data_IF_643687251409
#
_entry.id   IF_643687251409
#
_cell.length_a   1.000
_cell.length_b   1.000
_cell.length_c   1.000
_cell.angle_alpha   90.00
_cell.angle_beta   90.00
_cell.angle_gamma   90.00
#
_symmetry.space_group_name_H-M   'P 1'
#
loop_
_entity.id
_entity.type
_entity.pdbx_description
1 polymer ?
#
# COMPACT_ATOMS: atom_id res chain seq x y z
N UNK A 1 -1.82 20.73 -67.96
CA UNK A 1 -1.98 20.75 -66.41
C UNK A 1 -2.79 20.37 -65.58
N UNK A 2 -1.39 19.37 -64.88
CA UNK A 2 -2.73 18.12 -63.76
C UNK A 2 -2.53 18.94 -62.50
N UNK A 3 -3.44 19.10 -61.65
CA UNK A 3 -2.98 19.84 -60.75
C UNK A 3 -3.02 18.26 -59.13
N UNK A 4 -2.12 18.30 -58.72
CA UNK A 4 -1.78 17.10 -57.65
C UNK A 4 -2.27 18.11 -56.51
N UNK A 5 -3.37 17.16 -56.22
CA UNK A 5 -4.32 17.82 -54.82
C UNK A 5 -3.68 16.70 -53.47
N UNK A 6 -2.47 17.21 -52.88
CA UNK A 6 -1.77 16.71 -51.59
C UNK A 6 -3.04 16.66 -51.16
N UNK A 7 -3.40 15.18 -50.57
CA UNK A 7 -4.30 14.68 -49.43
C UNK A 7 -3.71 14.84 -47.98
N UNK A 8 -3.13 15.78 -47.05
CA UNK A 8 -3.00 15.94 -46.11
C UNK A 8 -3.65 15.00 -45.18
N UNK A 9 -3.27 13.66 -44.82
CA UNK A 9 -3.90 13.30 -43.96
C UNK A 9 -3.42 13.60 -42.24
N UNK A 10 -4.45 13.97 -41.74
CA UNK A 10 -4.00 14.82 -40.14
C UNK A 10 -3.97 13.16 -39.62
N UNK A 11 -3.49 12.92 -38.82
CA UNK A 11 -2.97 11.71 -37.26
C UNK A 11 -3.69 12.24 -37.10
N UNK A 12 -4.87 12.11 -36.49
CA UNK A 12 -5.53 12.21 -35.26
C UNK A 12 -4.77 11.88 -33.98
N UNK A 13 -4.05 12.02 -33.61
CA UNK A 13 -3.85 11.08 -32.30
C UNK A 13 -4.89 11.00 -31.23
N UNK A 14 -5.44 10.28 -31.59
CA UNK A 14 -6.62 9.97 -30.20
C UNK A 14 -6.00 9.90 -29.10
N UNK A 15 -5.49 10.30 -27.94
CA UNK A 15 -5.24 10.79 -26.90
C UNK A 15 -6.20 9.80 -26.42
N UNK A 16 -6.34 8.27 -25.94
CA UNK A 16 -7.18 7.58 -25.64
C UNK A 16 -6.76 8.61 -23.82
N UNK A 17 -8.11 8.65 -23.13
CA UNK A 17 -8.01 9.10 -21.54
C UNK A 17 -7.03 7.75 -21.25
N UNK A 18 -5.97 8.63 -20.66
CA UNK A 18 -5.14 8.00 -19.18
C UNK A 18 -6.27 8.17 -18.36
N UNK A 19 -7.79 6.59 -18.20
CA UNK A 19 -7.97 6.55 -17.03
C UNK A 19 -7.32 7.16 -15.97
N UNK A 20 -7.17 7.94 -15.75
CA UNK A 20 -6.42 8.13 -13.62
C UNK A 20 -7.49 7.89 -13.65
N UNK A 21 -7.14 6.18 -12.82
CA UNK A 21 -7.69 6.04 -11.77
C UNK A 21 -7.66 6.87 -10.96
N UNK A 22 -8.98 7.15 -10.06
CA UNK A 22 -9.28 8.56 -9.23
C UNK A 22 -8.57 8.51 -7.85
N UNK A 23 -8.19 9.29 -7.43
CA UNK A 23 -7.84 9.67 -6.28
C UNK A 23 -9.32 8.58 -5.73
N UNK A 24 -8.55 8.21 -4.28
CA UNK A 24 -9.27 7.85 -3.28
C UNK A 24 -10.34 9.70 -3.01
N UNK A 25 -11.31 9.57 -2.95
CA UNK A 25 -12.52 10.43 -3.02
C UNK A 25 -12.83 10.40 -1.28
N UNK A 26 -13.57 12.09 -1.12
CA UNK A 26 -13.89 12.13 -0.03
C UNK A 26 -14.98 11.79 0.43
N UNK A 27 -15.93 10.85 -0.46
CA UNK A 27 -17.02 9.94 0.18
C UNK A 27 -16.48 8.72 0.48
N UNK A 28 -15.87 8.01 -0.37
CA UNK A 28 -14.80 6.76 0.35
C UNK A 28 -14.06 6.95 1.19
N UNK A 29 -13.67 8.00 1.70
CA UNK A 29 -13.12 8.41 3.01
C UNK A 29 -14.21 8.13 4.32
N UNK A 30 -14.70 8.98 4.20
CA UNK A 30 -16.05 9.24 5.00
C UNK A 30 -17.15 8.09 5.38
N UNK A 31 -16.92 7.20 4.22
CA UNK A 31 -18.15 5.60 3.81
C UNK A 31 -17.16 4.94 4.56
N UNK A 32 -15.75 4.83 4.34
CA UNK A 32 -14.75 3.75 5.37
C UNK A 32 -14.49 4.31 6.81
N UNK A 33 -14.77 5.44 7.33
CA UNK A 33 -14.92 6.19 8.43
C UNK A 33 -15.87 5.53 9.44
N UNK A 34 -17.20 5.92 8.68
CA UNK A 34 -18.01 5.15 8.92
C UNK A 34 -18.21 3.54 9.41
N UNK A 35 -17.66 3.14 8.57
CA UNK A 35 -17.58 1.94 9.35
C UNK A 35 -16.47 1.18 10.60
N UNK A 36 -15.45 1.90 10.33
CA UNK A 36 -14.63 1.69 11.20
C UNK A 36 -14.96 2.64 12.63
N UNK A 37 -15.88 3.23 12.96
CA UNK A 37 -16.19 3.63 13.90
C UNK A 37 -16.05 2.52 14.66
N UNK A 38 -17.31 1.68 14.38
CA UNK A 38 -17.50 0.17 15.36
C UNK A 38 -16.70 -0.72 15.02
N UNK A 39 -14.73 -0.48 14.74
CA UNK A 39 -14.15 -1.46 15.22
C UNK A 39 -13.36 -0.95 16.28
N UNK A 40 -12.93 -1.96 17.18
CA UNK A 40 -12.26 -1.48 18.01
C UNK A 40 -11.21 -1.30 18.17
N UNK A 41 -10.75 0.05 18.91
CA UNK A 41 -9.01 0.47 18.93
C UNK A 41 -8.11 -0.24 19.67
N UNK A 42 -6.83 -0.90 18.95
CA UNK A 42 -6.15 -1.43 19.84
C UNK A 42 -4.89 -0.30 20.69
N UNK A 43 -5.58 -0.87 22.32
CA UNK A 43 -4.57 0.03 22.67
C UNK A 43 -3.64 -0.39 23.50
N UNK A 44 -2.07 0.13 23.66
CA UNK A 44 -1.04 -0.25 23.49
C UNK A 44 0.30 -0.15 23.21
N UNK A 45 1.12 0.15 23.60
CA UNK A 45 2.60 0.04 23.18
C UNK A 45 3.39 -1.09 22.06
N UNK A 46 3.75 -0.29 20.98
CA UNK A 46 4.51 -1.50 19.80
C UNK A 46 5.48 -2.28 21.17
N UNK A 47 5.20 -3.58 20.96
CA UNK A 47 6.34 -4.66 21.62
C UNK A 47 7.34 -4.93 20.19
N UNK A 48 8.47 -4.02 20.73
CA UNK A 48 9.19 -4.31 19.45
C UNK A 48 10.19 -6.08 19.66
N UNK A 49 10.58 -7.06 18.80
CA UNK A 49 11.77 -8.03 19.13
C UNK A 49 12.24 -7.50 17.84
N UNK A 50 13.27 -7.66 18.13
CA UNK A 50 14.91 -6.96 17.01
C UNK A 50 15.19 -8.52 17.22
N UNK A 51 14.51 -9.08 15.81
CA UNK A 51 15.21 -9.82 14.56
C UNK A 51 15.23 -9.24 13.48
N UNK A 52 16.31 -9.39 12.84
CA UNK A 52 16.55 -8.58 11.37
C UNK A 52 15.96 -9.37 10.12
N UNK A 53 14.79 -8.84 9.79
CA UNK A 53 13.93 -9.27 8.65
C UNK A 53 14.32 -8.91 7.59
N UNK A 54 14.78 -10.10 6.46
CA UNK A 54 14.80 -9.57 5.16
C UNK A 54 13.85 -9.15 4.49
N UNK A 55 13.94 -7.92 3.44
CA UNK A 55 12.47 -8.40 2.54
C UNK A 55 13.06 -8.33 0.87
N UNK A 56 12.31 -9.26 0.04
CA UNK A 56 12.53 -9.46 -0.76
C UNK A 56 11.08 -8.75 -1.76
N UNK A 57 11.40 -8.24 -2.55
CA UNK A 57 9.97 -8.01 -3.69
C UNK A 57 10.84 -8.05 -4.90
N UNK A 58 10.00 -9.00 -5.95
CA UNK A 58 10.04 -9.65 -7.54
C UNK A 58 11.33 -9.48 -7.76
N UNK A 59 11.96 -10.74 -6.56
CA UNK A 59 13.49 -11.38 -6.88
C UNK A 59 14.22 -10.13 -6.21
N UNK A 60 14.02 -8.65 -5.92
CA UNK A 60 14.71 -7.81 -5.57
C UNK A 60 15.13 -7.67 -4.05
N UNK A 61 16.16 -7.82 -3.27
CA UNK A 61 16.51 -7.53 -1.76
C UNK A 61 16.42 -6.04 -1.82
N UNK A 62 15.10 -5.83 -1.06
CA UNK A 62 15.07 -4.22 -0.73
C UNK A 62 15.60 -4.14 0.80
N UNK A 63 15.86 -5.26 1.50
CA UNK A 63 16.50 -4.66 3.04
C UNK A 63 17.24 -3.75 3.22
N UNK A 64 18.42 -3.66 2.67
CA UNK A 64 19.37 -1.96 2.84
C UNK A 64 18.98 -0.93 2.31
N UNK A 65 17.97 -1.11 1.35
CA UNK A 65 17.86 0.60 1.05
C UNK A 65 16.35 1.03 1.36
N UNK A 66 15.91 0.40 2.42
CA UNK A 66 14.69 1.15 3.23
C UNK A 66 15.20 1.56 4.18
N UNK A 67 14.56 2.95 4.48
CA UNK A 67 15.13 4.14 5.37
C UNK A 67 14.86 3.33 6.97
N UNK A 68 13.66 2.74 7.11
CA UNK A 68 13.15 2.07 8.33
C UNK A 68 13.32 0.46 8.37
N UNK A 69 14.31 -0.35 9.35
CA UNK A 69 13.95 -1.45 8.61
C UNK A 69 12.92 -2.47 8.51
N UNK A 70 12.20 -3.51 8.35
CA UNK A 70 11.56 -4.08 8.66
C UNK A 70 11.58 -4.79 10.03
N UNK A 71 10.12 -4.95 10.59
CA UNK A 71 10.39 -5.40 12.60
C UNK A 71 9.27 -6.39 12.55
N UNK A 72 9.88 -7.00 13.76
CA UNK A 72 8.41 -8.03 14.23
C UNK A 72 7.69 -7.28 15.30
N UNK A 73 7.07 -6.98 15.21
CA UNK A 73 5.41 -6.17 16.68
C UNK A 73 4.78 -6.98 16.29
N UNK A 74 4.51 -7.55 17.74
CA UNK A 74 3.40 -8.12 18.45
C UNK A 74 3.08 -9.59 17.49
N UNK A 75 4.32 -10.08 17.31
CA UNK A 75 4.59 -11.35 17.05
C UNK A 75 3.98 -10.80 15.25
N UNK A 76 4.22 -10.25 14.66
CA UNK A 76 3.36 -10.16 13.18
C UNK A 76 4.78 -9.54 12.26
N UNK A 77 5.53 -9.75 11.27
CA UNK A 77 6.09 -9.16 10.23
C UNK A 77 5.48 -7.57 10.28
N UNK A 78 6.25 -6.36 9.96
CA UNK A 78 5.98 -5.17 10.31
C UNK A 78 6.50 -4.07 9.62
N UNK A 79 6.17 -3.43 8.43
CA UNK A 79 6.71 -2.87 7.20
C UNK A 79 6.58 -1.30 7.76
N UNK A 80 7.85 0.11 7.71
CA UNK A 80 7.62 1.50 7.51
C UNK A 80 6.48 1.02 6.11
N UNK A 81 5.36 1.86 6.35
CA UNK A 81 4.12 2.18 5.63
C UNK A 81 4.86 2.71 4.55
N UNK A 82 5.52 4.04 4.15
CA UNK A 82 5.95 4.83 3.66
C UNK A 82 7.14 3.70 2.49
N UNK A 83 8.13 3.86 3.27
CA UNK A 83 9.28 3.28 2.57
C UNK A 83 8.65 1.82 2.02
N UNK A 84 7.80 1.05 2.50
CA UNK A 84 7.74 0.19 1.71
C UNK A 84 6.26 0.26 0.47
N UNK A 85 5.89 1.59 0.71
CA UNK A 85 4.97 1.92 -0.48
C UNK A 85 5.61 2.71 -1.59
N UNK A 86 6.49 3.39 -1.03
CA UNK A 86 7.57 4.15 -2.01
C UNK A 86 8.27 3.06 -3.47
N UNK A 87 8.70 2.02 -2.62
CA UNK A 87 9.39 1.09 -3.27
C UNK A 87 8.82 0.33 -3.97
N UNK A 88 7.27 -0.05 -4.25
CA UNK A 88 7.04 -0.59 -4.92
C UNK A 88 5.87 0.84 -6.35
N UNK A 89 6.30 1.41 -5.97
CA UNK A 89 6.18 3.11 -6.58
C UNK A 89 3.92 3.33 -6.23
N UNK A 90 3.88 2.87 -5.02
CA UNK A 90 2.98 3.57 -4.84
C UNK A 90 2.23 4.82 -4.20
N UNK A 91 1.39 6.15 -4.26
CA UNK A 91 0.73 6.71 -3.72
C UNK A 91 0.44 6.63 -2.34
N UNK A 92 0.91 7.53 -0.97
CA UNK A 92 0.88 7.30 0.37
C UNK A 92 -0.04 9.07 0.53
N UNK A 93 -1.01 9.35 0.86
CA UNK A 93 -2.05 10.77 1.35
C UNK A 93 -2.35 10.03 2.42
N UNK A 94 -2.31 10.88 3.74
CA UNK A 94 -2.22 11.13 5.11
C UNK A 94 -3.78 11.91 5.17
N UNK A 95 -4.93 11.43 5.34
CA UNK A 95 -6.16 12.32 6.12
C UNK A 95 -6.42 12.25 7.18
N UNK A 96 -5.84 13.57 7.77
CA UNK A 96 -5.89 14.07 9.13
C UNK A 96 -7.16 14.08 10.04
N UNK A 97 -8.20 14.86 9.25
CA UNK A 97 -9.24 14.85 9.87
C UNK A 97 -9.84 13.07 10.08
N UNK A 98 -9.62 12.18 9.46
CA UNK A 98 -10.15 10.84 9.88
C UNK A 98 -9.16 10.03 10.24
N UNK A 99 -8.20 10.25 10.75
CA UNK A 99 -7.27 9.67 11.23
C UNK A 99 -6.42 8.13 10.11
N UNK A 100 -6.54 8.68 8.95
CA UNK A 100 -6.23 7.90 7.93
C UNK A 100 -5.41 7.72 7.53
N UNK A 101 -4.46 6.58 6.67
CA UNK A 101 -3.66 6.66 5.45
C UNK A 101 -4.81 5.90 4.06
N UNK A 102 -3.88 6.51 3.07
CA UNK A 102 -5.14 6.25 1.89
C UNK A 102 -3.37 6.22 0.95
N UNK A 103 -3.79 4.62 -0.05
CA UNK A 103 -2.77 3.76 -0.43
C UNK A 103 -3.42 3.68 -1.91
N UNK A 104 -2.71 4.26 -2.78
CA UNK A 104 -2.68 4.08 -4.24
C UNK A 104 -2.18 3.61 -5.15
N UNK A 105 -2.32 2.08 -5.48
CA UNK A 105 -1.74 1.51 -6.57
C UNK A 105 -2.10 0.70 -7.30
N UNK A 106 -2.09 0.67 -8.95
CA UNK A 106 -2.87 0.52 -9.95
C UNK A 106 -4.09 0.59 -9.32
N UNK A 107 -4.98 -0.24 -9.60
CA UNK A 107 -6.38 -0.54 -9.25
C UNK A 107 -6.95 -0.55 -7.84
N UNK A 108 -6.02 -0.51 -6.61
CA UNK A 108 -6.44 -0.85 -5.39
C UNK A 108 -6.50 0.72 -4.79
N UNK A 109 -7.22 0.82 -4.18
CA UNK A 109 -7.41 1.81 -2.85
C UNK A 109 -7.56 1.18 -1.61
N UNK A 110 -6.44 1.46 -0.80
CA UNK A 110 -6.59 1.16 0.22
C UNK A 110 -6.37 1.96 1.55
N UNK A 111 -7.41 2.33 2.58
CA UNK A 111 -7.77 3.10 3.47
C UNK A 111 -7.35 2.51 4.60
N UNK A 112 -6.34 2.73 5.73
CA UNK A 112 -6.05 2.21 7.09
C UNK A 112 -6.01 3.47 8.29
N UNK A 113 -7.14 3.27 9.10
CA UNK A 113 -7.36 3.69 9.65
C UNK A 113 -6.05 3.08 11.37
N UNK A 114 -5.76 4.45 11.49
CA UNK A 114 -4.33 4.31 13.29
C UNK A 114 -5.33 3.72 13.94
N UNK A 115 -4.01 2.62 14.73
CA UNK A 115 -4.77 1.87 15.68
C UNK A 115 -5.70 0.78 15.73
N UNK A 116 -6.56 0.76 14.50
CA UNK A 116 -7.71 -0.16 14.45
C UNK A 116 -7.00 -1.46 13.59
N UNK A 117 -7.65 -2.55 14.22
CA UNK A 117 -7.39 -3.91 13.69
C UNK A 117 -8.36 -4.19 12.36
N UNK A 118 -8.30 -3.60 11.44
CA UNK A 118 -9.36 -3.10 10.28
C UNK A 118 -8.30 -2.21 9.04
N UNK A 119 -8.52 -2.65 7.60
CA UNK A 119 -8.42 -1.78 6.51
C UNK A 119 -9.35 -1.89 5.68
N UNK A 120 -9.41 -0.91 5.22
CA UNK A 120 -10.79 -0.90 3.57
C UNK A 120 -9.96 -0.70 2.16
N UNK A 121 -10.35 -1.99 1.65
CA UNK A 121 -10.10 -1.99 0.39
C UNK A 121 -10.68 -2.67 -0.73
N UNK A 122 -10.85 -1.32 -1.57
CA UNK A 122 -11.78 -1.13 -2.83
C UNK A 122 -13.12 -1.85 -2.66
N UNK A 123 -13.81 -0.94 -1.40
CA UNK A 123 -15.10 -0.62 -0.81
C UNK A 123 -15.34 -2.25 0.35
N UNK A 124 -13.66 -3.48 0.73
CA UNK A 124 -14.75 -3.72 1.67
C UNK A 124 -13.70 -3.84 2.92
N UNK A 125 -14.40 -4.25 3.88
CA UNK A 125 -13.48 -4.38 5.17
C UNK A 125 -12.45 -5.73 5.19
N UNK A 126 -11.25 -5.85 5.34
CA UNK A 126 -10.51 -6.67 5.69
C UNK A 126 -9.83 -6.69 6.94
N UNK A 127 -9.89 -7.47 8.00
CA UNK A 127 -9.72 -7.55 9.38
C UNK A 127 -7.81 -7.85 9.15
N UNK A 128 -7.35 -7.16 10.12
CA UNK A 128 -5.56 -6.90 10.32
C UNK A 128 -5.34 -7.95 11.64
N UNK A 129 -4.18 -8.50 11.52
CA UNK A 129 -4.07 -9.59 12.83
C UNK A 129 -3.28 -8.53 13.72
N UNK A 130 -2.74 -7.15 13.34
CA UNK A 130 -2.47 -6.01 14.17
C UNK A 130 -2.84 -4.85 13.88
N UNK A 131 -2.91 -4.03 14.73
CA UNK A 131 -3.32 -2.32 14.01
C UNK A 131 -2.05 -1.79 13.29
N UNK A 132 -2.68 -0.61 12.23
CA UNK A 132 -1.16 0.21 12.08
C UNK A 132 -1.11 1.14 13.08
N UNK A 133 -0.06 0.93 13.47
CA UNK A 133 0.86 2.24 14.76
C UNK A 133 2.02 3.06 14.50
N UNK A 134 1.66 3.81 14.86
CA UNK A 134 2.70 5.14 14.91
C UNK A 134 3.98 4.85 16.09
N UNK A 135 4.82 4.80 15.38
CA UNK A 135 6.13 4.76 16.50
C UNK A 135 6.16 6.01 17.19
N UNK A 136 6.41 6.31 18.39
CA UNK A 136 5.91 7.74 18.76
C UNK A 136 7.57 8.45 18.44
N UNK A 137 8.85 7.58 18.69
CA UNK A 137 10.18 8.41 18.61
C UNK A 137 10.33 8.90 16.99
N UNK A 138 10.04 7.69 16.16
CA UNK A 138 10.13 8.27 14.84
C UNK A 138 8.86 8.84 13.70
N UNK A 139 7.74 8.78 14.38
CA UNK A 139 6.58 9.55 13.58
C UNK A 139 6.03 8.64 12.55
N UNK A 140 7.08 7.23 12.40
CA UNK A 140 6.86 6.57 11.09
C UNK A 140 5.73 5.30 11.50
N UNK A 141 4.40 5.45 10.45
CA UNK A 141 4.00 4.42 10.68
C UNK A 141 4.20 3.08 10.20
N UNK A 142 4.09 2.37 11.20
CA UNK A 142 4.06 0.97 10.77
C UNK A 142 3.01 -0.41 10.59
N UNK A 143 2.96 -0.92 9.71
CA UNK A 143 1.88 -1.65 9.59
C UNK A 143 2.08 -3.31 8.95
N UNK A 144 1.16 -4.14 9.27
CA UNK A 144 1.61 -5.67 9.14
C UNK A 144 1.87 -6.24 7.25
N UNK A 145 2.96 -6.59 7.01
CA UNK A 145 3.60 -6.47 5.89
C UNK A 145 2.83 -7.49 4.57
N UNK A 146 2.19 -8.48 5.69
CA UNK A 146 0.99 -9.17 4.73
C UNK A 146 -0.26 -8.55 4.34
N UNK A 147 -0.68 -7.92 5.20
CA UNK A 147 -2.00 -7.36 4.99
C UNK A 147 -1.57 -6.62 3.86
N UNK A 148 -0.56 -5.52 3.80
CA UNK A 148 -0.63 -4.76 3.10
C UNK A 148 -0.27 -5.02 1.65
N UNK A 149 0.85 -5.84 1.48
CA UNK A 149 1.26 -6.72 0.85
C UNK A 149 -0.17 -7.21 -0.80
N UNK A 150 -0.60 -7.88 0.28
CA UNK A 150 -1.99 -8.70 -0.24
C UNK A 150 -2.50 -7.57 -1.00
N UNK A 151 -3.30 -6.85 0.18
CA UNK A 151 -4.11 -5.60 -0.47
C UNK A 151 -3.88 -5.07 -2.07
N UNK A 152 -2.28 -4.88 -1.99
CA UNK A 152 -1.99 -4.36 -3.39
C UNK A 152 -1.65 -5.35 -4.00
N UNK A 153 -1.92 -6.56 -4.16
CA UNK A 153 -1.82 -7.72 -5.62
C UNK A 153 -0.43 -8.24 -5.50
N UNK A 154 0.16 -8.46 -4.44
CA UNK A 154 1.18 -9.18 -3.86
C UNK A 154 0.96 -10.76 -3.26
N UNK A 155 1.51 -11.64 -3.70
CA UNK A 155 2.26 -12.95 -2.81
C UNK A 155 2.88 -12.64 -1.84
N UNK A 156 2.22 -13.06 -0.92
CA UNK A 156 3.53 -13.12 0.56
C UNK A 156 4.03 -14.71 0.98
N UNK A 157 5.07 -15.14 0.52
CA UNK A 157 5.76 -16.20 0.98
C UNK A 157 6.42 -15.77 2.33
N UNK A 158 6.84 -16.87 3.52
CA UNK A 158 7.88 -15.88 4.48
C UNK A 158 8.37 -17.27 4.49
N UNK A 159 10.07 -17.39 4.09
CA UNK A 159 11.23 -18.40 4.85
C UNK A 159 11.68 -17.97 6.29
N UNK A 160 11.36 -19.38 6.72
CA UNK A 160 11.44 -19.30 8.19
C UNK A 160 13.36 -19.27 8.27
N UNK A 161 13.36 -20.00 7.83
CA UNK A 161 15.32 -20.13 7.96
C UNK A 161 16.25 -18.75 7.78
N UNK A 162 16.34 -17.88 6.65
CA UNK A 162 16.68 -17.06 6.51
C UNK A 162 15.81 -15.59 6.92
N UNK A 163 15.05 -15.62 7.47
CA UNK A 163 13.79 -14.91 7.80
C UNK A 163 13.28 -13.88 7.32
N UNK A 164 13.21 -14.08 6.26
CA UNK A 164 12.87 -13.41 4.73
C UNK A 164 11.41 -13.62 3.76
N UNK A 165 11.21 -12.35 4.31
CA UNK A 165 9.81 -11.84 3.53
C UNK A 165 9.81 -12.07 1.27
N UNK A 166 9.38 -12.36 0.84
CA UNK A 166 9.35 -12.96 -0.11
C UNK A 166 7.80 -12.27 -0.77
N UNK A 167 7.97 -10.73 -1.66
CA UNK A 167 6.98 -10.12 -2.35
C UNK A 167 6.56 -11.15 -3.94
N UNK A 168 5.61 -11.72 -4.29
CA UNK A 168 5.78 -11.61 -5.95
C UNK A 168 4.32 -11.08 -6.56
N UNK A 169 4.82 -9.90 -7.29
CA UNK A 169 3.49 -9.09 -8.02
C UNK A 169 2.67 -10.27 -8.30
N UNK A 170 1.09 -10.22 -8.03
CA UNK A 170 0.16 -10.91 -8.99
C UNK A 170 -0.18 -10.65 -10.10
N UNK A 171 0.22 -9.08 -10.75
CA UNK A 171 -0.26 -8.26 -11.61
C UNK A 171 0.44 -8.81 -12.57
N UNK A 172 -0.53 -9.17 -13.89
CA UNK A 172 -0.05 -9.54 -15.33
C UNK A 172 0.31 -8.19 -16.06
N UNK A 173 1.91 -8.08 -16.24
CA UNK A 173 2.32 -7.32 -16.99
C UNK A 173 1.92 -7.59 -18.49
N UNK A 174 0.72 -6.45 -18.81
CA UNK A 174 0.42 -6.84 -20.23
C UNK A 174 1.15 -5.99 -20.88
#
# INVERSE_FOLDING_TARGET
>A
MKKNRILSIVLALIMLPVTAFGAIDRKEIDSANAKFQKTKAESGELKEFSRDLNLVIDKVDVTKVLKHKPMAINGSTSVALRDFAERIGAKVTWYGHARMIGIEFGKSHVLIPVDKKAMWVNGKIIDMKIAAKIHGKTSTTYIPLRNIAEALGYKVDFEEESFTARLTSQQKTK
#
